data_IF_810495918491
#
_entry.id   IF_810495918491
#
_cell.length_a   1.000
_cell.length_b   1.000
_cell.length_c   1.000
_cell.angle_alpha   90.00
_cell.angle_beta   90.00
_cell.angle_gamma   90.00
#
_symmetry.space_group_name_H-M   'P 1'
#
loop_
_entity.id
_entity.type
_entity.pdbx_description
1 polymer ?
#
# COMPACT_ATOMS: atom_id res chain seq x y z
N UNK A 1 25.55 -6.13 -4.49
CA UNK A 1 24.15 -6.60 -4.16
C UNK A 1 23.56 -5.58 -4.46
N UNK A 2 22.41 -5.58 -4.84
CA UNK A 2 21.12 -5.18 -5.38
C UNK A 2 20.09 -5.22 -4.71
N UNK A 3 19.57 -4.36 -3.98
CA UNK A 3 18.38 -4.53 -2.93
C UNK A 3 17.57 -3.10 -3.15
N UNK A 4 16.15 -3.64 -3.21
CA UNK A 4 14.95 -2.85 -3.30
C UNK A 4 14.50 -1.90 -2.28
N UNK A 5 15.06 -2.09 -0.89
CA UNK A 5 14.11 -1.50 0.13
C UNK A 5 15.99 -1.18 1.01
N UNK A 6 15.77 -0.21 2.02
CA UNK A 6 16.86 -0.25 2.81
C UNK A 6 17.05 -1.16 4.06
N UNK A 7 15.74 -1.68 4.09
CA UNK A 7 15.53 -3.01 5.26
C UNK A 7 15.89 -4.16 4.99
N UNK A 8 16.11 -4.51 3.33
CA UNK A 8 16.97 -5.71 3.16
C UNK A 8 18.53 -5.32 2.49
N UNK A 9 18.40 -4.41 2.84
CA UNK A 9 20.42 -3.87 2.60
C UNK A 9 20.76 -3.93 3.82
N UNK A 10 19.89 -3.39 5.11
CA UNK A 10 20.28 -3.40 5.94
C UNK A 10 20.45 -5.21 6.81
N UNK A 11 19.32 -6.26 6.15
CA UNK A 11 19.86 -7.63 6.32
C UNK A 11 20.88 -8.34 5.52
N UNK A 12 21.05 -7.30 4.49
CA UNK A 12 22.80 -7.94 3.67
C UNK A 12 23.76 -7.50 4.36
N UNK A 13 23.82 -6.20 5.37
CA UNK A 13 25.24 -5.56 6.04
C UNK A 13 25.26 -6.67 7.60
N UNK A 14 24.12 -7.25 7.73
CA UNK A 14 24.05 -8.27 8.94
C UNK A 14 24.77 -9.94 8.82
N UNK A 15 24.53 -9.87 7.46
CA UNK A 15 24.32 -11.20 6.84
C UNK A 15 25.91 -11.57 7.14
N UNK A 16 25.77 -13.02 7.88
CA UNK A 16 27.55 -13.67 7.99
C UNK A 16 28.20 -13.96 6.39
N UNK A 17 27.60 -13.75 5.42
CA UNK A 17 27.86 -14.49 4.11
C UNK A 17 27.96 -13.13 3.61
N UNK A 18 27.79 -12.04 3.57
CA UNK A 18 27.25 -10.77 2.57
C UNK A 18 27.71 -9.58 3.15
N UNK A 19 28.05 -9.50 4.72
CA UNK A 19 28.42 -7.88 5.00
C UNK A 19 29.30 -7.31 4.62
N UNK A 20 30.43 -7.70 3.79
CA UNK A 20 31.67 -7.44 3.20
C UNK A 20 31.39 -7.05 1.51
N UNK A 21 29.80 -7.24 0.95
CA UNK A 21 29.76 -6.87 -0.53
C UNK A 21 29.42 -5.62 -0.46
N UNK A 22 29.52 -4.82 -1.13
CA UNK A 22 29.28 -3.76 -1.58
C UNK A 22 27.47 -3.22 -1.68
N UNK A 23 26.84 -3.13 -1.52
CA UNK A 23 25.32 -2.78 -1.39
C UNK A 23 24.48 -1.70 -1.86
N UNK A 24 23.55 -1.41 -3.36
CA UNK A 24 23.13 -0.58 -3.80
C UNK A 24 21.59 -0.99 -3.79
N UNK A 25 21.11 -0.12 -3.07
CA UNK A 25 19.15 0.52 -3.04
C UNK A 25 19.33 0.89 -4.34
N UNK A 26 18.05 -0.01 -4.97
CA UNK A 26 17.58 0.58 -5.92
C UNK A 26 16.31 -0.26 -5.98
N UNK A 27 14.92 0.72 -5.55
CA UNK A 27 13.47 0.20 -5.75
C UNK A 27 13.05 -0.32 -6.97
N UNK A 28 12.10 -1.13 -6.96
CA UNK A 28 11.30 -2.01 -7.89
C UNK A 28 10.49 -1.21 -9.25
N UNK A 29 10.70 -0.79 -10.32
CA UNK A 29 9.37 0.07 -11.09
C UNK A 29 8.22 -0.23 -10.90
N UNK A 30 7.33 1.03 -11.11
CA UNK A 30 5.92 1.06 -11.64
C UNK A 30 5.46 1.55 -12.95
N UNK A 31 4.87 0.69 -13.71
CA UNK A 31 4.47 1.22 -14.99
C UNK A 31 3.58 2.23 -14.08
N UNK A 32 4.15 3.96 -14.46
CA UNK A 32 3.65 4.63 -13.81
C UNK A 32 2.53 5.31 -15.28
N UNK A 33 2.17 4.98 -16.64
CA UNK A 33 1.30 5.16 -17.62
C UNK A 33 0.35 3.97 -17.72
N UNK A 34 0.39 3.10 -17.09
CA UNK A 34 -0.72 2.29 -16.71
C UNK A 34 -1.40 2.19 -14.98
N UNK A 35 -0.66 2.34 -13.92
CA UNK A 35 -0.80 2.96 -12.70
C UNK A 35 -1.10 4.51 -12.68
N UNK A 36 -2.17 5.10 -12.82
CA UNK A 36 -2.06 6.66 -12.67
C UNK A 36 -3.67 7.08 -12.06
N UNK A 37 -3.94 8.11 -11.54
CA UNK A 37 -5.12 8.47 -11.08
C UNK A 37 -6.11 8.46 -12.08
N UNK A 38 -7.37 7.61 -11.18
CA UNK A 38 -8.55 7.17 -12.24
C UNK A 38 -9.71 8.57 -11.77
N UNK A 39 -10.86 9.24 -12.02
CA UNK A 39 -11.26 9.71 -11.72
C UNK A 39 -12.28 8.56 -10.58
N UNK A 40 -12.20 9.04 -9.20
CA UNK A 40 -13.18 8.32 -8.34
C UNK A 40 -14.72 7.76 -8.37
N UNK A 41 -14.88 8.65 -8.69
CA UNK A 41 -16.56 8.17 -8.78
C UNK A 41 -16.67 6.96 -10.30
N UNK A 42 -15.68 7.50 -11.35
CA UNK A 42 -15.51 6.60 -12.34
C UNK A 42 -15.26 4.79 -11.89
N UNK A 43 -14.26 4.91 -11.36
CA UNK A 43 -13.66 4.06 -10.17
C UNK A 43 -14.71 3.28 -9.94
N UNK A 44 -14.89 3.94 -9.15
CA UNK A 44 -16.43 3.22 -8.20
C UNK A 44 -17.67 2.77 -8.66
N UNK A 45 -18.17 3.14 -9.75
CA UNK A 45 -19.13 2.96 -10.41
C UNK A 45 -19.16 1.41 -11.25
N UNK A 46 -17.49 1.87 -12.16
CA UNK A 46 -17.15 0.21 -12.51
C UNK A 46 -17.24 -0.44 -11.19
N UNK A 47 -16.56 -0.60 -10.66
CA UNK A 47 -16.93 -1.36 -9.60
C UNK A 47 -18.46 -2.04 -8.56
N UNK A 48 -19.26 -0.97 -8.80
CA UNK A 48 -20.66 -1.03 -8.20
C UNK A 48 -20.69 -0.16 -6.60
N UNK A 49 -19.43 0.40 -6.51
CA UNK A 49 -18.95 0.73 -4.74
C UNK A 49 -20.19 2.33 -5.02
N UNK A 50 -20.54 2.67 -3.46
CA UNK A 50 -20.99 3.70 -3.14
C UNK A 50 -20.03 5.19 -3.54
N UNK A 51 -20.80 6.04 -4.05
CA UNK A 51 -19.85 7.08 -4.62
C UNK A 51 -19.24 8.00 -3.20
N UNK A 52 -20.44 8.51 -2.32
CA UNK A 52 -20.20 9.47 -1.30
C UNK A 52 -19.56 8.70 0.30
N UNK A 53 -18.92 7.16 0.02
CA UNK A 53 -18.88 6.82 1.56
C UNK A 53 -17.38 6.35 1.60
N UNK A 54 -16.63 6.90 2.59
CA UNK A 54 -15.07 6.55 2.61
C UNK A 54 -15.29 5.13 2.38
N UNK A 55 -13.65 4.52 1.58
CA UNK A 55 -13.95 3.46 1.24
C UNK A 55 -12.19 3.11 1.43
N UNK A 56 -11.76 2.14 2.72
CA UNK A 56 -10.69 1.45 2.38
C UNK A 56 -10.31 0.68 2.20
N UNK A 57 -9.58 -0.05 1.49
CA UNK A 57 -9.05 -1.17 0.80
C UNK A 57 -7.81 -1.97 1.20
N UNK A 58 -7.99 -3.12 1.21
CA UNK A 58 -6.42 -3.92 1.55
C UNK A 58 -6.91 -5.40 0.60
N UNK A 59 -5.26 -5.75 0.31
CA UNK A 59 -5.27 -6.86 -0.30
C UNK A 59 -5.50 -8.24 0.63
N UNK A 60 -6.15 -9.51 0.27
CA UNK A 60 -6.45 -10.42 1.02
C UNK A 60 -5.59 -11.75 0.19
N UNK A 61 -4.84 -12.06 0.00
CA UNK A 61 -3.99 -12.96 -0.39
C UNK A 61 -4.66 -14.75 0.28
N UNK A 62 -5.44 -15.31 -0.66
CA UNK A 62 -5.29 -16.60 0.26
C UNK A 62 -6.43 -16.76 1.87
N UNK A 63 -7.39 -15.79 2.18
CA UNK A 63 -8.47 -15.78 2.99
C UNK A 63 -7.53 -15.48 4.43
N UNK A 64 -6.15 -14.71 4.65
CA UNK A 64 -5.77 -14.64 5.89
C UNK A 64 -4.92 -15.80 6.58
N UNK A 65 -4.41 -16.98 5.90
CA UNK A 65 -3.75 -17.83 6.14
C UNK A 65 -2.28 -17.21 6.77
N UNK A 66 -1.60 -16.29 5.98
CA UNK A 66 -0.65 -16.39 6.01
C UNK A 66 -0.29 -14.96 6.97
N UNK A 67 -0.05 -15.26 8.21
CA UNK A 67 0.65 -14.65 9.32
C UNK A 67 1.23 -13.13 9.07
N UNK A 68 2.19 -13.83 8.15
CA UNK A 68 3.09 -12.37 7.67
C UNK A 68 1.90 -11.04 6.84
N UNK A 69 1.27 -11.24 6.79
CA UNK A 69 0.44 -10.17 6.08
C UNK A 69 -0.33 -9.34 6.96
N UNK A 70 -0.40 -10.13 7.81
CA UNK A 70 -1.00 -9.44 9.40
C UNK A 70 -2.50 -8.91 9.32
N UNK A 71 -3.14 -9.44 8.54
CA UNK A 71 -5.01 -9.53 8.91
C UNK A 71 -5.55 -9.74 10.12
N UNK A 72 -5.07 -10.55 10.94
CA UNK A 72 -5.38 -10.64 11.96
C UNK A 72 -5.63 -9.22 12.76
N UNK A 73 -4.20 -8.28 12.79
CA UNK A 73 -4.50 -7.47 13.25
C UNK A 73 -5.20 -6.10 12.39
N UNK A 74 -5.26 -5.92 11.28
CA UNK A 74 -6.04 -5.22 10.65
C UNK A 74 -7.68 -5.81 11.35
N UNK A 75 -8.10 -7.09 11.58
CA UNK A 75 -9.25 -7.33 12.15
C UNK A 75 -9.39 -6.78 13.89
N UNK A 76 -8.68 -6.91 14.03
CA UNK A 76 -8.41 -6.13 15.98
C UNK A 76 -8.74 -4.88 15.50
N UNK A 77 -8.22 -4.17 15.21
CA UNK A 77 -8.00 -2.80 14.18
C UNK A 77 -9.28 -2.00 14.02
N UNK A 78 -10.28 -2.80 12.97
CA UNK A 78 -11.13 -2.68 12.44
C UNK A 78 -11.91 -2.85 13.59
N UNK A 79 -12.21 -3.49 14.55
CA UNK A 79 -13.01 -3.15 15.60
C UNK A 79 -12.97 -2.40 16.49
N UNK A 80 -11.96 -1.83 16.85
CA UNK A 80 -11.86 -0.54 18.07
C UNK A 80 -12.41 0.62 16.88
N UNK A 81 -12.48 0.36 15.61
CA UNK A 81 -12.76 1.81 14.46
C UNK A 81 -14.35 1.82 14.85
N UNK A 82 -14.92 0.61 14.54
CA UNK A 82 -16.46 0.40 14.84
C UNK A 82 -16.99 1.79 15.03
N UNK A 83 -16.70 2.39 16.17
CA UNK A 83 -17.53 3.24 17.15
C UNK A 83 -16.91 4.60 17.04
N UNK A 84 -16.18 4.60 15.62
CA UNK A 84 -15.13 6.63 16.04
C UNK A 84 -16.14 7.19 14.72
N UNK A 85 -16.55 8.40 15.05
CA UNK A 85 -17.07 9.21 14.49
C UNK A 85 -16.65 9.28 13.03
N UNK A 86 -15.20 9.41 12.61
CA UNK A 86 -15.18 9.17 11.17
C UNK A 86 -15.30 7.94 10.54
N UNK A 87 -15.60 7.08 11.14
CA UNK A 87 -16.03 5.87 10.49
C UNK A 87 -17.13 5.44 10.04
N UNK A 88 -18.27 6.90 10.56
CA UNK A 88 -19.88 6.45 10.23
C UNK A 88 -19.68 6.47 8.68
N UNK A 89 -20.29 5.58 7.50
CA UNK A 89 -20.47 5.04 6.42
C UNK A 89 -19.05 4.35 5.53
N UNK A 90 -18.39 4.38 6.40
CA UNK A 90 -17.13 3.33 5.94
C UNK A 90 -17.64 1.97 5.02
N UNK A 91 -16.82 1.78 4.08
CA UNK A 91 -17.05 0.77 3.30
C UNK A 91 -15.21 0.13 2.96
N UNK A 92 -15.53 -1.42 3.29
CA UNK A 92 -14.27 -1.84 3.15
C UNK A 92 -14.31 -2.75 1.62
N UNK A 93 -13.56 -2.42 0.91
CA UNK A 93 -12.44 -2.89 -0.48
C UNK A 93 -12.42 -4.01 -0.15
N UNK A 94 -11.94 -5.52 -0.64
CA UNK A 94 -11.13 -6.90 -0.69
C UNK A 94 -11.26 -7.19 -1.69
N UNK A 95 -9.78 -6.90 -2.16
CA UNK A 95 -9.18 -7.61 -3.47
C UNK A 95 -8.29 -9.12 -3.30
N UNK A 96 -8.21 -9.62 -4.15
CA UNK A 96 -7.24 -11.08 -4.15
C UNK A 96 -7.59 -12.24 -3.54
N UNK A 97 -8.79 -12.05 -3.15
CA UNK A 97 -9.86 -13.28 -2.99
C UNK A 97 -11.55 -13.45 -3.21
N UNK A 98 -12.03 -14.06 -3.77
CA UNK A 98 -13.29 -14.61 -4.09
C UNK A 98 -13.82 -14.25 -2.51
N UNK A 99 -15.47 -13.80 -2.10
CA UNK A 99 -16.20 -13.86 -1.34
C UNK A 99 -16.26 -15.09 -0.77
N UNK A 100 -15.55 -15.26 1.05
CA UNK A 100 -15.62 -16.58 1.56
C UNK A 100 -16.97 -17.36 1.71
N UNK A 101 -17.38 -18.43 1.97
CA UNK A 101 -18.34 -18.99 1.93
C UNK A 101 -18.79 -18.39 3.80
N UNK A 102 -18.26 -18.28 4.20
CA UNK A 102 -18.14 -17.75 5.97
C UNK A 102 -17.22 -16.46 6.28
N UNK A 103 -17.71 -15.44 5.47
CA UNK A 103 -16.94 -13.90 5.50
C UNK A 103 -16.92 -13.72 6.81
N UNK A 104 -15.81 -13.31 7.40
CA UNK A 104 -15.72 -12.95 8.65
C UNK A 104 -16.31 -11.26 9.34
N UNK A 105 -16.82 -11.00 10.42
CA UNK A 105 -17.48 -9.75 10.38
C UNK A 105 -16.55 -8.90 10.70
N UNK A 106 -16.18 -8.31 9.97
CA UNK A 106 -15.50 -6.94 10.11
C UNK A 106 -16.00 -5.67 10.66
N UNK A 107 -17.16 -5.59 10.81
CA UNK A 107 -17.69 -4.22 11.57
C UNK A 107 -18.38 -3.34 10.56
N UNK A 108 -18.07 -3.51 9.34
CA UNK A 108 -18.57 -2.69 7.95
C UNK A 108 -19.33 -3.28 6.99
N UNK A 109 -20.01 -2.83 6.15
CA UNK A 109 -20.10 -3.49 4.71
C UNK A 109 -18.72 -3.71 3.96
N UNK A 110 -18.67 -4.79 3.35
CA UNK A 110 -17.42 -4.91 3.00
C UNK A 110 -17.90 -5.37 1.37
N UNK A 111 -17.54 -5.34 0.94
CA UNK A 111 -16.90 -5.55 -0.81
C UNK A 111 -15.92 -6.23 -1.33
N UNK A 112 -16.12 -7.70 -1.58
CA UNK A 112 -15.25 -8.71 -2.35
C UNK A 112 -15.21 -8.58 -3.74
N UNK A 113 -13.87 -8.11 -4.35
CA UNK A 113 -13.63 -8.32 -5.51
C UNK A 113 -12.97 -9.08 -6.25
N UNK A 114 -13.14 -10.20 -5.62
CA UNK A 114 -12.26 -11.75 -6.52
C UNK A 114 -10.64 -10.93 -6.68
N UNK A 115 -10.13 -12.22 -7.59
CA UNK A 115 -8.85 -12.07 -7.85
C UNK A 115 -8.61 -11.27 -9.43
N UNK A 116 -7.99 -10.03 -9.35
CA UNK A 116 -7.39 -9.76 -10.37
C UNK A 116 -6.04 -10.03 -10.92
N UNK A 117 -6.14 -10.06 -12.20
CA UNK A 117 -5.09 -10.56 -13.13
C UNK A 117 -4.76 -9.87 -14.12
N UNK A 118 -4.83 -8.68 -14.21
CA UNK A 118 -4.39 -7.75 -14.80
C UNK A 118 -4.32 -5.91 -14.05
N UNK A 119 -3.44 -5.34 -14.86
CA UNK A 119 -2.79 -3.88 -14.14
C UNK A 119 -3.98 -3.11 -14.55
N UNK A 120 -4.53 -3.16 -15.31
CA UNK A 120 -6.19 -2.27 -15.41
C UNK A 120 -7.20 -2.00 -14.38
N UNK A 121 -7.66 -3.68 -14.57
CA UNK A 121 -8.32 -3.87 -13.41
C UNK A 121 -7.84 -3.42 -11.40
N UNK A 122 -6.59 -3.60 -11.54
CA UNK A 122 -5.95 -3.10 -10.01
C UNK A 122 -5.87 -1.39 -10.25
N UNK A 123 -5.44 -0.79 -11.33
CA UNK A 123 -5.64 0.55 -10.78
C UNK A 123 -6.97 1.17 -11.06
N UNK A 124 -8.27 0.57 -11.22
CA UNK A 124 -9.56 1.07 -11.24
C UNK A 124 -9.75 0.79 -9.42
N UNK A 125 -9.34 -0.76 -8.91
CA UNK A 125 -9.80 -0.53 -7.72
C UNK A 125 -8.84 0.06 -7.13
N UNK A 126 -7.24 0.50 -6.86
CA UNK A 126 -6.69 1.53 -5.98
C UNK A 126 -7.64 2.67 -6.11
N UNK A 127 -7.87 3.37 -7.48
CA UNK A 127 -8.54 4.36 -7.74
C UNK A 127 -9.58 4.71 -6.91
N UNK A 128 -10.72 3.77 -6.60
CA UNK A 128 -11.49 3.76 -6.04
C UNK A 128 -11.43 4.13 -4.56
N UNK A 129 -10.78 3.53 -4.01
CA UNK A 129 -10.14 4.10 -2.69
C UNK A 129 -9.67 5.11 -2.37
N UNK A 130 -10.23 5.58 -0.81
CA UNK A 130 -9.43 6.60 0.06
C UNK A 130 -8.47 6.54 0.98
N UNK A 131 -8.20 5.28 1.14
CA UNK A 131 -6.95 4.44 1.43
C UNK A 131 -6.02 3.43 1.17
N UNK A 132 -5.48 2.94 1.05
CA UNK A 132 -4.85 1.46 1.24
C UNK A 132 -4.27 0.68 1.89
N UNK A 133 -4.76 -0.09 3.05
CA UNK A 133 -4.14 -0.72 4.38
C UNK A 133 -2.89 -1.51 4.10
N UNK A 134 -2.26 -1.91 4.11
CA UNK A 134 -0.94 -2.93 4.48
C UNK A 134 -0.26 -3.15 5.50
N UNK A 135 -1.01 -3.91 6.34
CA UNK A 135 -1.02 -4.31 7.39
C UNK A 135 -0.05 -5.55 7.73
N UNK A 136 1.27 -5.54 7.01
CA UNK A 136 2.01 -6.92 7.02
C UNK A 136 2.97 -6.30 8.16
N UNK A 137 3.44 -7.51 8.94
CA UNK A 137 4.39 -7.98 9.67
C UNK A 137 5.54 -7.52 9.25
N UNK A 138 5.59 -7.91 8.30
CA UNK A 138 6.62 -8.51 7.35
C UNK A 138 6.73 -8.32 5.79
N UNK A 139 7.36 -7.19 4.91
CA UNK A 139 7.41 -6.94 3.61
C UNK A 139 8.96 -6.34 3.16
N UNK A 140 8.91 -6.92 2.02
CA UNK A 140 10.37 -6.52 1.73
C UNK A 140 10.52 -4.98 0.75
N UNK A 141 9.30 -4.70 0.10
CA UNK A 141 8.95 -3.80 -0.84
C UNK A 141 7.61 -3.94 -1.66
N UNK A 142 6.01 -3.88 -0.77
CA UNK A 142 5.19 -4.68 -1.69
C UNK A 142 4.74 -3.80 -2.56
N UNK A 143 4.45 -4.48 -3.53
CA UNK A 143 4.22 -3.26 -5.29
C UNK A 143 2.71 -2.61 -4.90
N UNK A 144 1.88 -3.52 -4.21
CA UNK A 144 0.77 -2.93 -4.06
C UNK A 144 0.15 -2.01 -3.34
N UNK A 145 1.39 -1.24 -2.47
CA UNK A 145 1.61 -0.44 -1.95
C UNK A 145 2.46 0.95 -2.76
N UNK A 146 3.24 0.43 -3.73
CA UNK A 146 3.37 1.51 -4.73
C UNK A 146 2.87 1.18 -6.09
N UNK A 147 1.76 0.53 -6.07
CA UNK A 147 0.75 0.96 -6.84
C UNK A 147 -0.20 1.81 -6.75
N UNK A 148 -0.66 1.14 -5.27
CA UNK A 148 -1.81 2.74 -4.59
C UNK A 148 -1.35 3.75 -5.15
N UNK A 149 0.04 4.17 -4.75
CA UNK A 149 0.43 5.21 -4.57
C UNK A 149 0.58 6.12 -5.78
N UNK A 150 1.17 5.31 -7.03
CA UNK A 150 1.06 5.36 -8.34
C UNK A 150 -0.21 6.39 -8.68
N UNK A 151 -1.43 5.29 -8.00
CA UNK A 151 -2.79 5.58 -8.29
C UNK A 151 -3.19 7.08 -7.92
N UNK A 152 -2.82 7.56 -6.66
CA UNK A 152 -2.44 8.39 -5.35
C UNK A 152 -3.72 8.25 -4.65
N UNK A 153 -3.52 6.94 -4.63
CA UNK A 153 -4.15 6.80 -3.29
C UNK A 153 -2.90 6.25 -1.67
N UNK A 154 -3.06 7.21 -1.04
CA UNK A 154 -2.50 6.83 0.02
C UNK A 154 -2.07 5.80 1.09
N UNK A 155 -1.09 5.40 1.55
CA UNK A 155 -1.29 4.46 2.05
C UNK A 155 -0.77 4.17 3.87
N UNK A 156 -1.67 2.91 4.43
CA UNK A 156 -1.56 2.92 5.87
C UNK A 156 -0.71 1.63 6.20
N UNK A 157 0.40 1.69 6.53
CA UNK A 157 1.11 0.46 6.92
C UNK A 157 1.73 0.65 7.93
N UNK A 158 2.33 -0.77 9.04
CA UNK A 158 3.18 -0.91 10.22
C UNK A 158 4.56 -0.43 9.49
N UNK A 159 5.33 0.67 10.42
CA UNK A 159 6.92 0.52 10.00
C UNK A 159 7.94 -0.37 10.30
N UNK A 160 6.99 -1.48 9.30
CA UNK A 160 8.05 -2.48 9.29
C UNK A 160 8.71 -2.86 7.87
N UNK A 161 9.62 -3.86 7.76
CA UNK A 161 10.29 -4.19 6.50
C UNK A 161 10.54 -2.44 5.62
N UNK A 162 10.35 -2.70 4.44
CA UNK A 162 10.34 -1.86 3.68
C UNK A 162 9.13 -0.74 3.24
N UNK A 163 8.28 -0.63 4.23
CA UNK A 163 7.19 0.33 4.19
C UNK A 163 7.95 1.52 4.22
N UNK A 164 8.45 2.05 4.81
CA UNK A 164 9.09 3.20 5.03
C UNK A 164 9.47 3.91 3.80
N UNK A 165 10.26 2.65 2.97
CA UNK A 165 10.98 3.40 1.56
C UNK A 165 9.82 3.81 0.80
N UNK A 166 8.17 2.95 0.94
CA UNK A 166 7.35 3.18 0.09
C UNK A 166 6.92 4.81 0.00
N UNK A 167 6.59 5.26 1.27
CA UNK A 167 5.93 6.80 1.44
C UNK A 167 6.20 7.21 2.75
N UNK A 168 5.81 8.76 2.84
CA UNK A 168 6.32 9.96 3.74
C UNK A 168 5.40 9.59 4.84
N UNK A 169 5.49 9.05 5.79
CA UNK A 169 5.00 9.20 7.32
C UNK A 169 3.85 10.62 7.63
N UNK A 170 2.68 10.88 7.46
CA UNK A 170 2.20 12.14 7.46
C UNK A 170 2.15 13.22 6.35
N UNK A 171 2.52 12.39 5.30
CA UNK A 171 2.89 13.65 4.14
C UNK A 171 2.31 12.68 2.51
N UNK A 172 2.42 11.57 2.10
CA UNK A 172 2.28 10.71 1.63
C UNK A 172 1.51 9.50 1.74
N UNK A 173 1.23 8.95 2.90
CA UNK A 173 0.47 7.88 3.94
C UNK A 173 0.94 8.07 5.49
N UNK A 174 0.83 7.14 5.90
CA UNK A 174 0.83 7.11 7.65
C UNK A 174 1.46 5.71 7.87
N UNK A 175 2.57 6.29 8.51
CA UNK A 175 3.82 4.48 9.20
C UNK A 175 3.30 4.73 10.86
N UNK A 176 2.01 3.47 10.89
CA UNK A 176 1.74 3.31 12.02
C UNK A 176 2.99 2.80 12.99
N UNK A 177 3.33 2.69 14.13
CA UNK A 177 4.16 1.72 15.25
C UNK A 177 3.76 0.44 14.96
N UNK A 178 4.65 -0.51 14.94
CA UNK A 178 5.22 -2.11 14.89
C UNK A 178 4.15 -2.74 15.40
N UNK A 179 3.41 -3.43 14.70
CA UNK A 179 2.00 -3.96 15.22
C UNK A 179 1.16 -3.52 16.96
N UNK A 180 1.45 -1.97 16.33
CA UNK A 180 0.64 -1.08 17.09
C UNK A 180 -1.00 -0.83 16.20
N UNK A 181 -2.26 -2.12 16.34
CA UNK A 181 -3.51 -1.88 15.87
C UNK A 181 -4.27 -0.72 16.28
N UNK A 182 -4.00 0.23 17.48
CA UNK A 182 -4.35 1.84 17.65
C UNK A 182 -3.77 2.62 17.38
N UNK A 183 -2.31 2.47 16.59
CA UNK A 183 -1.88 3.56 15.88
C UNK A 183 -2.31 3.26 14.35
N UNK A 184 -2.59 1.99 13.87
CA UNK A 184 -2.95 1.40 12.53
C UNK A 184 -4.01 2.49 12.26
N UNK A 185 -5.14 2.54 13.55
CA UNK A 185 -6.40 3.26 13.21
C UNK A 185 -5.97 4.77 13.12
N UNK A 186 -5.34 5.06 13.99
CA UNK A 186 -5.32 6.69 13.87
C UNK A 186 -4.47 6.85 12.06
N UNK A 187 -3.78 6.17 11.64
CA UNK A 187 -3.68 5.94 10.28
C UNK A 187 -4.39 5.96 9.73
N UNK A 188 -5.17 5.44 9.44
CA UNK A 188 -6.60 5.24 8.74
C UNK A 188 -7.48 6.29 8.89
N UNK A 189 -7.40 7.19 10.18
CA UNK A 189 -8.28 8.23 10.61
C UNK A 189 -7.71 9.65 9.64
N UNK A 190 -6.54 9.19 10.36
CA UNK A 190 -5.72 10.62 9.65
C UNK A 190 -5.69 10.76 8.08
N UNK A 191 -5.24 9.52 7.47
CA UNK A 191 -5.72 9.80 6.00
C UNK A 191 -7.44 10.33 5.23
N UNK A 192 -8.32 9.55 6.24
CA UNK A 192 -9.84 10.21 6.00
C UNK A 192 -9.82 11.74 6.35
N UNK A 193 -9.15 12.38 7.05
CA UNK A 193 -9.31 13.12 7.27
C UNK A 193 -8.84 14.56 6.16
N UNK A 194 -7.29 13.86 5.44
CA UNK A 194 -6.55 14.68 4.61
C UNK A 194 -7.91 14.60 2.96
N UNK A 195 -8.61 13.57 3.01
CA UNK A 195 -9.07 13.41 1.47
C UNK A 195 -9.93 14.57 1.34
N UNK A 196 -10.57 15.04 2.14
CA UNK A 196 -11.54 16.66 1.33
C UNK A 196 -10.34 17.91 0.32
N UNK A 197 -9.38 17.85 0.78
CA UNK A 197 -8.63 18.76 0.17
C UNK A 197 -7.91 18.03 -1.23
N UNK A 198 -8.26 16.78 -1.52
CA UNK A 198 -7.69 16.18 -2.70
C UNK A 198 -5.90 16.35 -2.92
N UNK A 199 -5.17 17.08 -2.06
CA UNK A 199 -3.65 17.55 -2.24
C UNK A 199 -2.97 16.37 -1.60
N UNK A 200 -3.62 15.20 -0.71
CA UNK A 200 -2.64 13.67 -0.42
C UNK A 200 -2.41 13.16 -1.72
N UNK A 201 -3.76 13.07 -2.29
CA UNK A 201 -3.76 12.61 -3.53
C UNK A 201 -2.53 12.71 -4.66
N UNK A 202 -2.25 14.26 -4.78
CA UNK A 202 -1.31 14.86 -5.60
C UNK A 202 -0.27 14.33 -5.36
N UNK A 203 -0.05 14.72 -3.72
CA UNK A 203 1.36 14.32 -3.23
C UNK A 203 1.87 12.94 -3.55
N UNK A 204 0.75 12.07 -3.01
CA UNK A 204 1.13 10.67 -2.80
C UNK A 204 1.63 10.35 -4.33
N UNK A 205 0.76 10.70 -5.86
CA UNK A 205 1.25 10.24 -7.14
C UNK A 205 2.68 11.37 -7.57
N UNK A 206 3.13 11.95 -6.90
CA UNK A 206 4.38 13.17 -6.98
C UNK A 206 5.66 11.88 -7.09
N UNK A 207 5.20 11.57 -5.41
CA UNK A 207 6.24 10.58 -4.88
C UNK A 207 6.56 9.09 -5.70
N UNK A 208 5.45 9.08 -5.79
CA UNK A 208 5.28 7.45 -6.85
C UNK A 208 6.65 8.02 -8.33
N UNK A 209 6.18 8.82 -8.96
CA UNK A 209 6.54 9.18 -9.90
C UNK A 209 8.23 9.39 -9.87
N UNK A 210 8.33 10.56 -8.70
CA UNK A 210 10.08 10.35 -8.37
C UNK A 210 10.78 9.38 -7.71
N UNK A 211 10.09 8.25 -7.55
CA UNK A 211 10.79 7.42 -6.81
C UNK A 211 10.77 6.28 -7.38
N UNK A 212 9.92 6.16 -8.15
CA UNK A 212 9.30 3.93 -9.00
C UNK A 212 9.12 4.40 -10.34
N UNK A 213 9.27 5.66 -11.02
CA UNK A 213 9.24 5.46 -12.61
C UNK A 213 10.14 4.40 -13.25
N UNK A 214 10.18 4.01 -14.41
CA UNK A 214 10.67 3.15 -14.88
C UNK A 214 11.91 3.60 -15.27
N UNK A 215 12.06 5.26 -16.07
CA UNK A 215 13.57 6.33 -16.19
C UNK A 215 13.89 5.95 -15.15
N UNK A 216 13.50 6.58 -13.89
CA UNK A 216 14.12 6.95 -12.69
C UNK A 216 14.83 5.56 -12.08
N UNK A 217 14.40 4.76 -12.36
CA UNK A 217 14.79 3.03 -11.80
C UNK A 217 15.70 2.97 -13.07
N UNK A 218 15.84 2.99 -14.01
CA UNK A 218 17.08 2.83 -15.17
C UNK A 218 18.10 3.54 -14.97
N UNK A 219 18.34 5.20 -14.68
CA UNK A 219 19.46 5.62 -14.59
C UNK A 219 19.92 5.43 -13.10
N UNK A 220 19.20 4.98 -12.20
CA UNK A 220 19.78 4.10 -11.24
C UNK A 220 20.94 2.79 -11.59
N UNK A 221 20.47 1.85 -12.10
CA UNK A 221 20.50 1.04 -12.49
C UNK A 221 22.01 0.97 -13.57
N UNK A 222 22.06 1.77 -14.88
CA UNK A 222 22.98 2.64 -15.52
C UNK A 222 24.08 2.94 -14.80
N UNK A 223 23.59 4.10 -13.67
CA UNK A 223 24.80 4.59 -12.71
C UNK A 223 25.74 3.45 -12.09
N UNK A 224 25.00 2.36 -11.48
CA UNK A 224 25.63 1.15 -10.95
C UNK A 224 26.97 0.30 -11.57
N UNK A 225 25.73 0.37 -13.26
CA UNK A 225 26.68 -0.66 -13.76
C UNK A 225 27.78 0.33 -14.58
N UNK A 226 27.42 1.47 -14.23
CA UNK A 226 29.01 2.60 -15.12
C UNK A 226 30.34 2.40 -13.86
N UNK A 227 29.43 2.17 -12.68
CA UNK A 227 30.97 2.19 -11.11
C UNK A 227 31.53 0.80 -11.68
N UNK A 228 30.74 -0.57 -12.03
CA UNK A 228 31.20 -1.77 -11.61
C UNK A 228 32.30 -2.16 -13.00
N UNK A 229 31.73 -1.54 -14.39
CA UNK A 229 32.93 -1.77 -15.36
C UNK A 229 33.70 -1.37 -15.39
N UNK A 230 34.02 -0.44 -14.42
CA UNK A 230 35.39 0.41 -14.10
C UNK A 230 35.97 -0.11 -13.36
#
# INVERSE_FOLDING_TARGET
IITPSSWLANCVAKSKLMSNWPVSKVAYPIDTEIFKPLEKKIAREQLKLPHNSPIILFGAFTGGKYSRKGFDLLLEGLKNLKDHPKAKGLQLVVFGQSTPRSPPNLGFPTHYIGHLHDDLSLRIVYSAADAMIVPSRQDNLPLTGIEAQACGTPVVAFNTGGMPDIFEHKKTGYLADAFDTKDLINGIIWVLDQHESGEITKKTRLRALEKFSPSIIAEQYKSIYQRVIK
#
